data_IF_738265782870
#
_entry.id   IF_738265782870
#
_cell.length_a   1.000
_cell.length_b   1.000
_cell.length_c   1.000
_cell.angle_alpha   90.00
_cell.angle_beta   90.00
_cell.angle_gamma   90.00
#
_symmetry.space_group_name_H-M   'P 1'
#
loop_
_entity.id
_entity.type
_entity.pdbx_description
1 polymer ?
#
# COMPACT_ATOMS: atom_id res chain seq x y z
N UNK A 1 36.47 23.77 22.59
CA UNK A 1 35.71 23.47 21.45
C UNK A 1 34.53 23.12 21.18
N UNK A 2 33.19 23.50 21.14
CA UNK A 2 32.13 22.91 21.26
C UNK A 2 31.47 23.09 19.75
N UNK A 3 31.69 21.48 19.15
CA UNK A 3 31.14 20.95 17.73
C UNK A 3 29.78 21.67 17.97
N UNK A 4 29.50 22.49 17.26
CA UNK A 4 27.61 22.93 17.28
C UNK A 4 27.42 21.84 16.47
N UNK A 5 26.69 21.00 16.52
CA UNK A 5 25.99 20.04 15.65
C UNK A 5 24.85 20.44 15.18
N UNK A 6 24.89 20.67 13.82
CA UNK A 6 23.52 21.46 13.84
C UNK A 6 22.60 19.98 13.61
N UNK A 7 21.50 20.09 14.58
CA UNK A 7 20.57 18.74 14.16
C UNK A 7 19.61 19.09 12.87
N UNK A 8 20.21 18.15 11.77
CA UNK A 8 19.42 18.57 10.67
C UNK A 8 18.23 18.07 10.94
N UNK A 9 17.04 18.83 11.18
CA UNK A 9 15.59 18.25 10.79
C UNK A 9 15.23 18.42 9.10
N UNK A 10 15.24 16.71 9.05
CA UNK A 10 14.70 16.64 7.65
C UNK A 10 12.87 17.02 7.90
N UNK A 11 12.55 18.29 7.45
CA UNK A 11 10.97 18.88 7.68
C UNK A 11 9.75 17.54 7.31
N UNK A 12 8.85 17.46 8.07
CA UNK A 12 8.15 16.50 8.01
C UNK A 12 7.45 16.71 6.35
N UNK A 13 7.28 15.81 5.78
CA UNK A 13 6.47 15.45 4.30
C UNK A 13 4.91 15.98 4.74
N UNK A 14 4.26 16.89 4.13
CA UNK A 14 2.53 17.21 4.50
C UNK A 14 2.43 16.53 3.41
N UNK A 15 0.93 16.70 3.81
CA UNK A 15 -0.59 15.99 2.79
C UNK A 15 -0.68 16.65 1.24
N UNK A 16 -0.45 17.99 1.26
CA UNK A 16 -0.16 19.04 0.19
C UNK A 16 0.92 18.88 -0.51
N UNK A 17 2.16 18.93 -0.06
CA UNK A 17 3.25 18.17 -1.10
C UNK A 17 2.63 16.72 -1.45
N UNK A 18 2.09 16.07 -0.92
CA UNK A 18 2.56 14.79 -1.39
C UNK A 18 1.55 14.73 -2.99
N UNK A 19 0.32 15.89 -2.32
CA UNK A 19 -0.86 15.95 -3.63
C UNK A 19 0.07 16.03 -4.83
N UNK A 20 0.58 17.60 -4.53
CA UNK A 20 0.97 18.43 -5.21
C UNK A 20 1.93 17.67 -6.18
N UNK A 21 3.09 16.72 -5.41
CA UNK A 21 4.05 16.08 -6.50
C UNK A 21 3.28 14.75 -6.74
N UNK A 22 2.14 14.07 -7.00
CA UNK A 22 1.39 13.51 -7.79
C UNK A 22 0.70 14.04 -8.45
N UNK A 23 -0.32 15.24 -8.46
CA UNK A 23 -0.73 16.14 -9.60
C UNK A 23 0.17 16.57 -10.58
N UNK A 24 1.60 16.70 -10.17
CA UNK A 24 2.66 16.80 -11.42
C UNK A 24 3.07 15.85 -12.18
N UNK A 25 3.29 14.66 -11.14
CA UNK A 25 3.94 13.80 -12.06
C UNK A 25 2.99 12.28 -12.57
N UNK A 26 1.24 13.15 -12.51
CA UNK A 26 0.49 11.98 -12.59
C UNK A 26 0.63 11.30 -13.84
N UNK A 27 0.89 12.24 -15.75
CA UNK A 27 1.62 11.23 -16.32
C UNK A 27 2.80 9.96 -16.70
N UNK A 28 3.74 9.67 -14.76
CA UNK A 28 4.72 9.41 -14.66
C UNK A 28 4.30 7.70 -13.74
N UNK A 29 2.96 7.72 -13.20
CA UNK A 29 2.52 6.80 -12.47
C UNK A 29 1.36 5.97 -13.62
N UNK A 30 2.15 5.07 -14.04
CA UNK A 30 1.31 4.35 -15.26
C UNK A 30 1.61 2.71 -13.87
N UNK A 31 0.25 1.92 -14.17
CA UNK A 31 0.62 0.87 -13.22
C UNK A 31 1.01 -0.28 -14.61
N UNK A 32 2.37 -1.16 -14.09
CA UNK A 32 2.38 -2.20 -14.32
C UNK A 32 1.80 -3.53 -14.21
N UNK A 33 0.67 -3.86 -12.80
CA UNK A 33 0.18 -4.37 -12.82
C UNK A 33 -1.18 -4.28 -12.58
N UNK A 34 -2.07 -5.16 -12.71
CA UNK A 34 -3.44 -4.93 -12.04
C UNK A 34 -3.29 -4.68 -10.29
N UNK A 35 -4.81 -3.93 -9.92
CA UNK A 35 -4.87 -3.46 -8.02
C UNK A 35 -5.71 -4.09 -8.26
N UNK A 36 -6.28 -4.77 -6.72
CA UNK A 36 -7.70 -4.97 -6.91
C UNK A 36 -7.88 -5.19 -5.25
N UNK A 37 -9.14 -4.49 -4.50
CA UNK A 37 -9.57 -4.44 -3.26
C UNK A 37 -10.23 -5.74 -3.15
N UNK A 38 -10.12 -6.58 -2.13
CA UNK A 38 -11.17 -7.39 -2.33
C UNK A 38 -11.26 -8.00 -0.78
N UNK A 39 -12.41 -8.69 -0.36
CA UNK A 39 -12.63 -8.99 0.91
C UNK A 39 -12.21 -10.81 0.82
N UNK A 40 -11.66 -11.50 1.76
CA UNK A 40 -11.51 -12.70 1.82
C UNK A 40 -12.08 -13.39 3.45
N UNK A 41 -12.08 -14.17 3.40
CA UNK A 41 -12.90 -15.16 4.80
C UNK A 41 -12.73 -16.93 4.52
N UNK A 42 -11.97 -17.43 5.39
CA UNK A 42 -11.65 -18.66 5.21
C UNK A 42 -12.12 -18.75 6.73
N UNK A 43 -13.19 -19.84 6.95
CA UNK A 43 -13.86 -20.13 7.87
C UNK A 43 -14.64 -21.40 8.18
N UNK A 44 -14.34 -22.39 9.32
CA UNK A 44 -14.39 -24.16 9.56
C UNK A 44 -15.90 -24.07 9.29
N UNK A 45 -16.25 -25.32 8.04
CA UNK A 45 -17.24 -25.68 7.13
C UNK A 45 -18.11 -25.84 8.27
N UNK A 46 -18.15 -26.21 9.68
CA UNK A 46 -18.99 -26.78 10.26
C UNK A 46 -19.49 -25.45 11.15
N UNK A 47 -19.03 -24.48 10.98
CA UNK A 47 -19.57 -23.08 11.95
C UNK A 47 -21.43 -23.05 11.69
N UNK A 48 -21.74 -22.51 12.99
CA UNK A 48 -23.03 -22.64 13.14
C UNK A 48 -23.38 -21.24 12.43
N UNK A 49 -23.08 -20.30 12.37
CA UNK A 49 -23.05 -19.26 11.99
C UNK A 49 -23.12 -18.87 10.26
N UNK A 50 -22.93 -19.74 9.66
CA UNK A 50 -22.14 -20.10 7.68
C UNK A 50 -23.13 -19.05 7.35
N UNK A 51 -24.39 -19.40 7.64
CA UNK A 51 -25.57 -18.53 6.91
C UNK A 51 -25.77 -17.15 6.73
N UNK A 52 -25.48 -16.61 8.18
CA UNK A 52 -25.31 -15.36 8.55
C UNK A 52 -24.02 -14.50 7.60
N UNK A 53 -22.61 -14.98 8.39
CA UNK A 53 -21.32 -15.13 7.55
C UNK A 53 -21.38 -14.91 6.42
N UNK A 54 -22.20 -15.42 5.45
CA UNK A 54 -21.96 -15.86 4.15
C UNK A 54 -22.76 -14.49 3.69
N UNK A 55 -23.98 -13.98 4.27
CA UNK A 55 -24.68 -12.73 4.12
C UNK A 55 -24.07 -11.67 4.44
N UNK A 56 -22.89 -11.63 5.95
CA UNK A 56 -22.66 -10.40 6.20
C UNK A 56 -21.49 -10.05 5.17
N UNK A 57 -20.65 -11.04 5.24
CA UNK A 57 -19.31 -11.07 3.92
C UNK A 57 -19.46 -10.11 2.59
N UNK A 58 -20.79 -10.78 2.24
CA UNK A 58 -21.13 -9.95 0.68
C UNK A 58 -21.75 -8.83 1.31
N UNK A 59 -22.49 -8.17 2.35
CA UNK A 59 -23.38 -7.08 2.28
C UNK A 59 -21.99 -6.25 2.61
N UNK A 60 -21.35 -6.64 4.21
CA UNK A 60 -20.81 -6.04 4.74
C UNK A 60 -20.82 -4.37 5.10
N UNK A 61 -22.43 -4.41 6.00
CA UNK A 61 -22.67 -3.07 7.15
C UNK A 61 -21.87 -2.92 8.36
N UNK A 62 -21.60 -2.01 8.79
CA UNK A 62 -21.07 -1.57 10.45
C UNK A 62 -21.74 -2.79 10.96
N UNK A 63 -22.62 -2.77 11.11
CA UNK A 63 -22.67 -3.79 12.23
C UNK A 63 -23.02 -5.75 11.79
N UNK A 64 -22.52 -5.63 10.34
CA UNK A 64 -22.26 -6.69 9.45
C UNK A 64 -20.51 -6.90 10.32
N UNK A 65 -19.76 -6.00 10.21
CA UNK A 65 -17.92 -5.58 9.94
C UNK A 65 -18.33 -5.95 12.05
N UNK A 66 -19.18 -5.10 12.43
CA UNK A 66 -18.81 -5.48 14.18
C UNK A 66 -19.22 -6.99 14.72
N UNK A 67 -20.18 -7.60 14.14
CA UNK A 67 -20.36 -9.34 14.11
C UNK A 67 -19.01 -10.07 13.65
N UNK A 68 -19.08 -10.15 12.34
CA UNK A 68 -17.70 -10.70 11.93
C UNK A 68 -16.54 -10.49 12.54
N UNK A 69 -15.94 -9.15 13.24
CA UNK A 69 -15.17 -8.81 14.44
C UNK A 69 -15.50 -9.70 15.58
N UNK A 70 -16.57 -9.84 16.01
CA UNK A 70 -16.76 -10.35 17.26
C UNK A 70 -16.66 -12.06 17.17
N UNK A 71 -16.63 -13.01 15.57
CA UNK A 71 -15.95 -13.96 15.60
C UNK A 71 -14.57 -14.06 15.14
N UNK A 72 -14.12 -13.32 14.84
CA UNK A 72 -12.63 -13.30 14.25
C UNK A 72 -12.22 -14.39 14.87
N UNK A 73 -12.14 -14.86 16.34
CA UNK A 73 -11.36 -16.07 16.74
C UNK A 73 -11.88 -17.31 16.26
N UNK A 74 -13.23 -17.76 15.64
CA UNK A 74 -13.28 -19.14 14.93
C UNK A 74 -13.02 -18.79 13.63
N UNK A 75 -12.39 -17.55 12.79
CA UNK A 75 -12.01 -17.75 11.13
C UNK A 75 -10.69 -18.12 11.46
N UNK A 76 -10.06 -19.03 10.23
CA UNK A 76 -8.98 -19.25 9.76
C UNK A 76 -8.55 -18.07 9.36
N UNK A 77 -9.04 -16.96 8.63
CA UNK A 77 -8.56 -15.90 7.91
C UNK A 77 -9.38 -14.99 8.13
N UNK A 78 -9.49 -14.25 7.99
CA UNK A 78 -10.48 -12.63 7.90
C UNK A 78 -9.35 -11.65 6.99
N UNK A 79 -9.50 -10.92 5.62
CA UNK A 79 -9.53 -10.11 5.20
C UNK A 79 -10.51 -9.29 4.59
N UNK A 80 -10.85 -8.24 5.16
CA UNK A 80 -12.16 -7.48 5.26
C UNK A 80 -12.08 -5.91 5.13
N UNK A 81 -11.24 -5.54 4.16
CA UNK A 81 -10.74 -3.86 3.70
C UNK A 81 -11.08 -3.62 2.84
N UNK A 82 -12.45 -2.44 2.06
CA UNK A 82 -12.69 -2.33 0.80
C UNK A 82 -11.68 -0.92 0.30
N UNK A 83 -11.08 -0.21 1.22
CA UNK A 83 -10.63 0.56 1.21
C UNK A 83 -8.90 0.91 0.99
N UNK A 84 -8.47 -0.36 1.19
CA UNK A 84 -7.08 -0.21 0.36
C UNK A 84 -6.88 -1.16 -0.68
N UNK A 85 -6.06 -0.91 -1.28
CA UNK A 85 -5.46 -1.55 -3.03
C UNK A 85 -4.48 -2.76 -2.35
N UNK A 86 -4.55 -3.55 -3.35
CA UNK A 86 -3.74 -4.69 -3.08
C UNK A 86 -3.34 -4.96 -4.48
N UNK A 87 -1.93 -5.26 -4.88
CA UNK A 87 -1.61 -5.74 -6.32
C UNK A 87 -2.06 -7.01 -5.96
N UNK A 88 -2.69 -7.49 -7.64
CA UNK A 88 -3.25 -8.96 -7.93
C UNK A 88 -2.29 -10.08 -7.88
N UNK A 89 -1.14 -9.87 -7.45
CA UNK A 89 0.07 -11.11 -7.61
C UNK A 89 0.15 -10.82 -6.03
N UNK A 90 -0.10 -10.62 -5.30
CA UNK A 90 0.19 -10.25 -3.60
C UNK A 90 -0.89 -11.21 -3.36
N UNK A 91 -2.26 -10.50 -3.57
CA UNK A 91 -3.30 -11.57 -3.74
C UNK A 91 -3.83 -12.77 -4.15
N UNK A 92 -2.99 -13.67 -5.33
CA UNK A 92 -2.86 -14.96 -5.51
C UNK A 92 -2.19 -15.42 -4.74
N UNK A 93 -1.14 -14.72 -4.54
CA UNK A 93 -0.02 -15.74 -3.88
C UNK A 93 -0.08 -15.96 -2.29
N UNK A 94 -1.35 -15.28 -2.00
CA UNK A 94 -2.38 -15.47 -0.55
C UNK A 94 -3.39 -16.05 -0.30
N UNK A 95 -3.84 -16.82 -1.41
CA UNK A 95 -4.99 -17.34 -1.62
C UNK A 95 -4.80 -18.25 -2.33
N UNK A 96 -4.93 -19.76 -1.39
CA UNK A 96 -4.46 -21.40 -2.18
C UNK A 96 -5.72 -21.44 -3.45
N UNK A 97 -6.58 -21.15 -3.31
CA UNK A 97 -7.02 -21.74 -4.14
C UNK A 97 -7.48 -21.15 -5.86
N UNK A 98 -6.34 -19.53 -5.72
CA UNK A 98 -6.39 -18.77 -6.83
C UNK A 98 -5.08 -18.64 -7.10
N UNK A 99 -4.46 -19.18 -8.04
CA UNK A 99 -3.52 -19.13 -9.22
C UNK A 99 -3.42 -18.11 -10.53
N UNK A 100 -2.63 -18.00 -11.16
CA UNK A 100 -2.18 -17.31 -12.40
C UNK A 100 -2.78 -18.60 -13.50
N UNK A 101 -3.30 -19.44 -13.47
CA UNK A 101 -3.85 -20.28 -14.02
C UNK A 101 -5.86 -19.52 -14.59
N UNK A 102 -6.22 -19.93 -12.99
CA UNK A 102 -7.55 -19.72 -13.12
C UNK A 102 -8.07 -18.12 -12.48
N UNK A 103 -6.93 -17.23 -11.92
CA UNK A 103 -7.52 -15.95 -11.60
C UNK A 103 -8.44 -15.34 -12.04
N UNK A 104 -8.61 -15.48 -13.68
CA UNK A 104 -9.71 -14.74 -14.39
C UNK A 104 -10.68 -14.92 -14.14
N UNK A 105 -11.29 -16.55 -13.32
CA UNK A 105 -12.54 -16.84 -13.29
C UNK A 105 -12.97 -15.98 -11.66
N UNK A 106 -11.86 -15.07 -11.25
CA UNK A 106 -12.10 -14.63 -9.68
C UNK A 106 -12.27 -13.61 -10.14
N UNK A 107 -11.57 -12.58 -10.61
CA UNK A 107 -12.23 -11.26 -11.06
C UNK A 107 -13.05 -10.74 -11.41
N UNK A 108 -14.26 -11.06 -11.31
CA UNK A 108 -15.84 -10.51 -11.66
C UNK A 108 -15.79 -9.55 -10.30
N UNK A 109 -16.08 -8.39 -9.82
CA UNK A 109 -16.07 -7.07 -8.94
C UNK A 109 -17.88 -7.69 -8.71
N UNK A 110 -17.78 -7.61 -7.11
CA UNK A 110 -18.99 -7.55 -6.41
C UNK A 110 -19.64 -8.93 -6.55
N UNK A 111 -18.69 -10.22 -7.50
CA UNK A 111 -19.28 -11.25 -7.14
C UNK A 111 -18.88 -12.22 -6.48
N UNK A 112 -19.61 -12.89 -5.37
CA UNK A 112 -19.34 -13.85 -4.03
C UNK A 112 -18.91 -14.98 -4.59
N UNK A 113 -17.75 -15.38 -4.30
CA UNK A 113 -17.04 -16.98 -4.75
C UNK A 113 -16.94 -17.74 -3.64
N UNK A 114 -17.78 -18.53 -3.54
CA UNK A 114 -17.75 -20.06 -2.26
C UNK A 114 -17.31 -21.13 -2.51
N UNK A 115 -16.03 -21.48 -2.17
CA UNK A 115 -14.96 -22.86 -2.16
C UNK A 115 -15.10 -23.38 -1.31
N UNK A 116 -15.18 -24.57 -1.10
CA UNK A 116 -15.53 -25.87 0.22
C UNK A 116 -14.57 -26.61 -0.48
N UNK A 117 -13.77 -26.73 0.58
CA UNK A 117 -13.07 -27.93 0.83
C UNK A 117 -13.40 -28.78 2.10
N UNK A 118 -13.01 -29.78 2.38
CA UNK A 118 -13.63 -30.46 3.72
C UNK A 118 -13.20 -30.18 5.00
N UNK A 119 -12.69 -29.49 5.28
CA UNK A 119 -12.18 -28.44 6.72
C UNK A 119 -13.21 -27.06 6.36
N UNK A 120 -12.96 -26.43 5.08
CA UNK A 120 -13.17 -25.05 5.07
C UNK A 120 -13.84 -24.74 4.45
N UNK A 121 -14.85 -23.33 4.10
CA UNK A 121 -15.38 -22.90 3.33
C UNK A 121 -14.67 -21.37 3.12
N UNK A 122 -14.56 -21.05 1.98
CA UNK A 122 -13.69 -19.65 1.61
C UNK A 122 -14.71 -19.17 0.82
N UNK A 123 -14.96 -17.76 1.15
CA UNK A 123 -15.61 -16.71 0.21
C UNK A 123 -14.60 -15.78 -0.26
N UNK A 124 -14.87 -15.12 -1.08
CA UNK A 124 -13.98 -14.25 -2.13
C UNK A 124 -14.50 -13.48 -2.50
N UNK A 125 -14.28 -11.98 -2.49
CA UNK A 125 -15.52 -10.72 -3.49
C UNK A 125 -14.08 -10.15 -4.00
N UNK A 126 -14.20 -9.52 -5.31
CA UNK A 126 -13.36 -8.63 -5.43
C UNK A 126 -14.06 -7.50 -5.67
N UNK A 127 -14.03 -5.86 -4.93
CA UNK A 127 -14.44 -5.04 -4.62
C UNK A 127 -14.52 -4.01 -5.88
N UNK A 128 -13.66 -3.75 -6.07
CA UNK A 128 -12.54 -2.36 -7.29
C UNK A 128 -11.52 -3.50 -8.17
N UNK A 129 -11.22 -2.77 -9.21
CA UNK A 129 -10.47 -3.33 -9.95
C UNK A 129 -9.66 -2.76 -10.72
N UNK A 130 -8.31 -2.24 -10.94
CA UNK A 130 -8.17 -1.32 -11.61
C UNK A 130 -6.89 -2.30 -12.63
N UNK A 131 -6.88 -1.80 -13.90
CA UNK A 131 -6.17 -2.71 -14.75
C UNK A 131 -4.51 -2.14 -14.65
N UNK A 132 -3.71 -2.78 -15.39
CA UNK A 132 -2.63 -2.48 -15.89
C UNK A 132 -2.78 -1.42 -16.77
N UNK A 133 -1.58 -0.32 -17.42
CA UNK A 133 -1.71 0.67 -17.88
C UNK A 133 -2.80 1.91 -17.41
N UNK A 134 -3.30 1.78 -16.32
CA UNK A 134 -3.77 2.93 -15.83
C UNK A 134 -3.05 3.80 -14.35
N UNK A 135 -3.67 4.92 -14.32
CA UNK A 135 -3.19 5.56 -13.14
C UNK A 135 -3.59 5.10 -12.11
N UNK A 136 -2.89 4.92 -11.19
CA UNK A 136 -3.05 4.18 -10.03
C UNK A 136 -4.04 5.55 -8.77
N UNK A 137 -4.99 5.83 -7.72
CA UNK A 137 -4.96 6.71 -7.02
C UNK A 137 -3.76 7.07 -6.34
N UNK A 138 -4.06 8.00 -5.63
CA UNK A 138 -3.09 8.78 -4.86
C UNK A 138 -2.71 7.68 -3.67
N UNK A 139 -3.82 7.48 -2.82
CA UNK A 139 -4.18 6.20 -1.99
C UNK A 139 -3.01 4.89 -1.98
N UNK A 140 -3.37 4.74 -3.34
CA UNK A 140 -2.32 3.42 -3.32
C UNK A 140 -0.44 3.86 -3.63
N UNK A 141 -0.10 5.31 -4.15
CA UNK A 141 1.07 5.75 -4.11
C UNK A 141 1.43 6.89 -3.11
N UNK A 142 0.99 6.79 -2.03
CA UNK A 142 0.77 8.17 -0.87
C UNK A 142 2.28 7.99 -0.01
N UNK A 143 2.31 6.53 0.62
CA UNK A 143 3.52 6.28 0.80
C UNK A 143 5.03 6.18 0.21
N UNK A 144 4.45 6.20 -1.18
CA UNK A 144 6.01 5.52 -1.74
C UNK A 144 6.14 6.99 -2.39
N UNK A 145 5.26 7.98 -2.54
CA UNK A 145 5.51 9.67 -2.85
C UNK A 145 6.26 10.49 -1.64
N UNK A 146 5.75 10.07 -0.66
CA UNK A 146 6.32 10.37 0.43
C UNK A 146 7.96 10.54 1.08
N UNK A 147 8.20 8.62 0.76
CA UNK A 147 9.54 8.40 0.72
C UNK A 147 10.34 8.98 -0.22
N UNK A 148 9.51 8.88 -1.62
CA UNK A 148 10.48 9.71 -2.51
C UNK A 148 11.07 10.78 -2.31
N UNK A 149 9.73 12.14 -1.99
CA UNK A 149 10.24 13.55 -1.27
C UNK A 149 11.13 13.29 -0.41
N UNK A 150 11.49 12.59 0.55
CA UNK A 150 12.26 12.50 1.78
C UNK A 150 13.62 11.90 0.95
N UNK A 151 13.24 11.55 0.22
CA UNK A 151 14.95 10.81 -0.28
C UNK A 151 15.36 11.96 -0.84
N UNK A 152 14.36 12.47 -1.81
CA UNK A 152 14.67 14.06 -2.77
C UNK A 152 15.31 14.44 -2.26
N UNK A 153 14.95 15.36 -0.49
CA UNK A 153 15.23 16.18 0.11
C UNK A 153 16.89 15.51 0.67
N UNK A 154 17.48 14.51 1.38
CA UNK A 154 18.42 13.70 1.66
C UNK A 154 19.42 14.35 0.59
N UNK A 155 19.23 13.74 -0.78
CA UNK A 155 20.13 14.15 -1.76
C UNK A 155 20.51 15.75 -2.34
N UNK A 156 19.28 16.41 -2.60
CA UNK A 156 19.46 17.90 -2.12
C UNK A 156 20.40 18.32 -0.81
N UNK A 157 20.04 17.85 0.04
CA UNK A 157 21.10 18.31 1.70
C UNK A 157 22.56 17.85 1.41
N UNK A 158 22.96 16.54 1.00
CA UNK A 158 24.32 16.26 1.21
C UNK A 158 24.92 16.84 -0.15
N UNK A 159 24.36 17.28 -1.50
CA UNK A 159 24.91 18.40 -2.74
C UNK A 159 25.22 19.85 -1.82
N UNK A 160 24.21 20.03 -1.11
CA UNK A 160 24.34 21.40 -0.43
C UNK A 160 25.44 21.32 0.13
N UNK A 161 26.12 20.28 0.97
CA UNK A 161 26.91 20.19 1.59
C UNK A 161 28.23 19.81 1.12
N UNK A 162 28.07 19.34 0.15
CA UNK A 162 29.35 19.00 -0.51
C UNK A 162 29.81 20.43 -1.29
N UNK A 163 28.74 21.17 -1.48
CA UNK A 163 29.37 22.47 -2.17
C UNK A 163 29.93 23.26 -1.56
N UNK A 164 29.40 23.43 0.03
CA UNK A 164 30.08 24.18 1.00
C UNK A 164 31.30 23.93 1.18
N UNK A 165 31.64 22.65 1.23
CA UNK A 165 33.11 22.21 1.92
C UNK A 165 33.89 22.26 0.61
N UNK A 166 33.56 22.20 -0.68
CA UNK A 166 34.10 22.23 -1.67
C UNK A 166 34.50 23.93 -1.76
N UNK A 167 33.84 24.85 -1.64
CA UNK A 167 33.62 26.44 -1.42
C UNK A 167 34.68 26.78 -0.38
N UNK A 168 34.77 26.37 0.93
CA UNK A 168 35.83 26.36 1.79
C UNK A 168 36.75 25.96 1.55
N UNK A 169 36.95 24.81 1.33
CA UNK A 169 38.44 24.46 0.54
C UNK A 169 38.84 25.27 -0.42
N UNK A 170 38.57 25.55 -0.95
CA UNK A 170 38.76 27.01 -2.21
C UNK A 170 39.28 28.44 -1.64
N UNK A 171 38.20 28.71 -0.69
CA UNK A 171 38.73 29.58 -0.48
C UNK A 171 40.61 29.66 0.89
N UNK A 172 40.30 28.27 1.65
CA UNK A 172 41.57 28.05 2.61
C UNK A 172 42.99 27.89 1.82
N UNK A 173 42.85 27.53 0.37
CA UNK A 173 43.52 27.48 -0.69
C UNK A 173 43.79 28.45 -1.07
N UNK A 174 43.08 29.44 -1.40
CA UNK A 174 43.56 31.05 -1.85
C UNK A 174 44.20 31.79 -0.97
N UNK A 175 44.14 31.57 0.70
CA UNK A 175 44.97 32.23 1.96
C UNK A 175 45.99 31.50 1.55
N UNK A 176 46.74 30.47 1.43
CA UNK A 176 47.93 29.54 1.29
C UNK A 176 48.78 30.52 0.02
N UNK A 177 48.32 30.64 -0.48
CA UNK A 177 49.31 31.24 -1.64
C UNK A 177 49.74 32.39 -1.56
N UNK A 178 49.12 33.73 -0.65
CA UNK A 178 49.69 34.52 -0.45
C UNK A 178 50.34 35.35 1.00
N UNK A 179 51.16 34.25 1.78
CA UNK A 179 52.35 34.24 2.37
C UNK A 179 53.01 33.87 1.95
#
# INVERSE_FOLDING_TARGET
>A
PHGNGKKIKVAVVTNEEIESYYNVNIDKFTLNETLLKYRYLKVPSDNININRIRRYIQRLSNDDRDFLDSLNFQFAELKVNDSVWFAERDVISSIEFINQTNKSNFMRVNRLYEIKDDQYINYFIVKDLLKSGNIPPLSYLYDRIKLNIINQRKINLIQNINKEILNDALKSSKYEIYK
#
